data_IF_711930115567
#
_entry.id   IF_711930115567
#
_cell.length_a   1.000
_cell.length_b   1.000
_cell.length_c   1.000
_cell.angle_alpha   90.00
_cell.angle_beta   90.00
_cell.angle_gamma   90.00
#
_symmetry.space_group_name_H-M   'P 1'
#
loop_
_entity.id
_entity.type
_entity.pdbx_description
1 polymer ?
#
# COMPACT_ATOMS: atom_id res chain seq x y z
N UNK A 1 49.61 -20.90 18.73
CA UNK A 1 48.00 -20.99 18.39
C UNK A 1 46.91 -20.51 18.66
N UNK A 2 46.71 -19.97 20.11
CA UNK A 2 45.73 -19.78 21.11
C UNK A 2 45.71 -18.47 21.17
N UNK A 3 46.63 -17.38 20.36
CA UNK A 3 46.64 -15.89 20.74
C UNK A 3 46.08 -15.19 19.19
N UNK A 4 46.04 -15.84 17.94
CA UNK A 4 45.39 -15.38 16.69
C UNK A 4 44.06 -15.27 16.99
N UNK A 5 43.33 -16.29 17.87
CA UNK A 5 41.77 -16.27 17.63
C UNK A 5 40.85 -15.38 18.46
N UNK A 6 41.38 -13.97 19.32
CA UNK A 6 41.57 -13.49 20.35
C UNK A 6 40.99 -12.01 19.61
N UNK A 7 42.05 -11.91 18.61
CA UNK A 7 42.19 -11.04 18.11
C UNK A 7 41.25 -10.43 16.83
N UNK A 8 40.66 -11.67 16.51
CA UNK A 8 39.61 -11.91 15.52
C UNK A 8 38.23 -12.21 15.82
N UNK A 9 37.89 -12.08 16.90
CA UNK A 9 36.99 -12.09 18.06
C UNK A 9 36.50 -10.58 18.05
N UNK A 10 37.51 -9.80 18.62
CA UNK A 10 37.47 -8.57 19.02
C UNK A 10 36.96 -7.46 17.69
N UNK A 11 37.61 -7.50 16.81
CA UNK A 11 37.58 -7.19 15.00
C UNK A 11 36.14 -7.01 14.99
N UNK A 12 35.67 -8.42 15.31
CA UNK A 12 34.78 -8.66 14.41
C UNK A 12 33.54 -7.97 15.30
N UNK A 13 33.80 -8.17 16.82
CA UNK A 13 32.48 -7.34 17.58
C UNK A 13 32.74 -5.77 17.50
N UNK A 14 33.88 -5.24 17.28
CA UNK A 14 33.82 -3.89 16.84
C UNK A 14 33.24 -3.52 15.71
N UNK A 15 33.52 -3.96 14.17
CA UNK A 15 32.68 -3.72 12.92
C UNK A 15 31.28 -3.78 13.23
N UNK A 16 31.09 -4.79 14.29
CA UNK A 16 29.31 -5.06 14.47
C UNK A 16 28.53 -4.03 15.18
N UNK A 17 29.28 -3.65 16.12
CA UNK A 17 28.83 -2.27 17.25
C UNK A 17 28.96 -1.01 16.58
N UNK A 18 30.09 -0.57 14.92
CA UNK A 18 30.13 0.63 14.61
C UNK A 18 29.23 0.53 13.37
N UNK A 19 28.33 -0.59 13.23
CA UNK A 19 27.53 -0.47 11.91
C UNK A 19 26.09 -0.32 12.67
N UNK A 20 25.55 -0.19 13.62
CA UNK A 20 24.19 0.01 14.68
C UNK A 20 24.43 1.41 14.82
N UNK A 21 25.44 2.35 14.88
CA UNK A 21 25.36 3.67 15.04
C UNK A 21 24.64 4.66 13.60
N UNK A 22 24.33 4.00 12.62
CA UNK A 22 23.72 4.87 11.17
C UNK A 22 22.33 4.98 11.75
N UNK A 23 21.63 5.93 12.64
CA UNK A 23 20.61 6.58 13.05
C UNK A 23 20.25 7.30 11.80
N UNK A 24 19.84 6.99 10.44
CA UNK A 24 19.03 7.75 9.86
C UNK A 24 18.20 8.51 9.78
N UNK A 25 18.64 9.85 10.49
CA UNK A 25 17.80 10.46 10.68
C UNK A 25 16.87 11.01 8.88
N UNK A 26 15.87 10.23 9.28
CA UNK A 26 14.38 11.10 7.86
C UNK A 26 14.13 11.72 8.11
N UNK A 27 14.98 13.09 7.62
CA UNK A 27 14.44 13.81 7.71
C UNK A 27 13.62 14.09 6.69
N UNK A 28 12.40 14.11 7.06
CA UNK A 28 11.06 14.13 6.17
C UNK A 28 11.09 15.61 5.95
N UNK A 29 11.36 15.99 4.67
CA UNK A 29 10.95 17.16 3.79
C UNK A 29 9.61 17.89 4.29
N UNK A 30 8.96 18.29 5.20
CA UNK A 30 8.05 18.47 5.92
C UNK A 30 8.33 19.36 4.51
N UNK A 31 7.12 19.84 3.80
CA UNK A 31 7.16 20.56 2.60
C UNK A 31 7.14 21.88 3.15
N UNK A 32 7.90 23.18 3.16
CA UNK A 32 8.39 24.16 3.57
C UNK A 32 6.51 24.96 3.40
N UNK A 33 5.82 25.17 4.75
CA UNK A 33 4.53 25.89 4.67
C UNK A 33 5.05 27.24 3.60
N UNK A 34 4.37 27.54 2.71
CA UNK A 34 4.42 29.51 2.26
C UNK A 34 4.77 30.38 3.57
N UNK A 35 5.41 31.30 3.08
CA UNK A 35 5.98 31.72 4.02
C UNK A 35 6.04 33.35 3.41
N UNK A 36 5.78 34.40 4.01
CA UNK A 36 5.88 35.88 3.13
C UNK A 36 6.46 36.88 3.85
N UNK A 37 8.06 36.72 4.08
CA UNK A 37 8.95 38.02 4.73
C UNK A 37 8.47 39.28 4.34
N UNK A 38 8.59 39.91 5.67
CA UNK A 38 8.48 41.10 5.37
C UNK A 38 9.75 42.00 6.69
N UNK A 39 10.51 43.17 6.10
CA UNK A 39 11.09 43.96 6.46
C UNK A 39 10.84 45.18 6.42
N UNK A 40 10.84 45.25 7.48
CA UNK A 40 11.14 46.89 7.52
C UNK A 40 11.84 48.16 8.72
N UNK A 41 11.86 49.18 8.92
CA UNK A 41 12.52 50.17 9.70
C UNK A 41 11.19 50.97 10.35
N UNK A 42 10.87 50.70 11.69
CA UNK A 42 9.92 52.14 12.36
C UNK A 42 10.68 53.01 12.90
N UNK A 43 10.65 54.60 12.61
CA UNK A 43 11.11 55.51 13.14
C UNK A 43 9.69 56.31 13.74
N UNK A 44 10.63 57.36 15.15
CA UNK A 44 9.49 57.83 15.66
C UNK A 44 9.21 59.19 15.19
N UNK A 45 8.22 60.15 15.38
CA UNK A 45 8.04 61.78 14.67
C UNK A 45 9.59 62.20 14.66
N UNK A 46 10.13 62.19 15.96
CA UNK A 46 11.71 62.76 15.92
C UNK A 46 12.66 62.16 15.00
N UNK A 47 12.47 61.34 14.54
CA UNK A 47 13.50 60.59 13.65
C UNK A 47 14.50 59.63 14.21
N UNK A 48 14.32 59.32 15.33
CA UNK A 48 14.99 58.35 16.23
C UNK A 48 14.39 57.27 16.13
N UNK A 49 14.96 55.61 16.34
CA UNK A 49 14.38 54.73 15.85
C UNK A 49 13.44 53.89 17.07
N UNK A 50 12.68 53.70 16.94
CA UNK A 50 11.63 52.91 17.72
C UNK A 50 12.17 51.84 18.49
N UNK A 51 12.06 51.62 19.29
CA UNK A 51 12.96 51.00 20.31
C UNK A 51 11.81 50.68 21.72
N UNK A 52 11.05 49.00 21.65
CA UNK A 52 10.19 48.56 22.64
C UNK A 52 10.61 47.12 22.41
N UNK A 53 10.47 46.52 23.56
CA UNK A 53 10.68 45.16 24.14
C UNK A 53 9.30 43.82 23.79
N UNK A 54 8.29 45.00 23.49
CA UNK A 54 6.78 44.06 23.22
C UNK A 54 6.10 44.65 21.87
N UNK A 55 6.81 44.90 20.85
CA UNK A 55 5.95 45.34 19.87
C UNK A 55 4.95 44.36 19.46
N UNK A 56 3.87 44.64 19.26
CA UNK A 56 3.12 43.71 18.47
C UNK A 56 2.88 44.23 16.79
N UNK A 57 2.83 43.45 15.73
CA UNK A 57 2.28 43.79 14.89
C UNK A 57 1.22 42.53 14.21
N UNK A 58 0.29 43.73 13.61
CA UNK A 58 -1.06 43.13 13.02
C UNK A 58 -0.44 43.08 11.50
N UNK A 59 -0.66 41.89 10.84
CA UNK A 59 -0.51 41.54 9.47
C UNK A 59 -1.89 41.01 8.62
N UNK A 60 -2.02 41.49 8.23
CA UNK A 60 -3.72 41.70 7.22
C UNK A 60 -3.04 41.39 5.42
N UNK A 61 -3.74 40.32 4.76
CA UNK A 61 -3.98 40.22 3.62
C UNK A 61 -5.46 40.22 3.23
N UNK A 62 -5.60 41.65 2.63
CA UNK A 62 -6.97 41.74 2.36
C UNK A 62 -7.16 41.41 0.55
N UNK A 63 -8.67 41.53 0.16
CA UNK A 63 -8.92 41.35 -0.99
C UNK A 63 -8.34 42.56 -1.95
N UNK A 64 -8.29 42.27 -3.18
CA UNK A 64 -8.06 43.85 -3.83
C UNK A 64 -8.25 45.08 -4.17
N UNK A 65 -9.84 45.07 -3.69
CA UNK A 65 -10.98 46.32 -3.19
C UNK A 65 -10.68 46.54 -1.62
N UNK A 66 -9.23 46.19 -1.45
CA UNK A 66 -9.31 46.46 0.47
C UNK A 66 -10.14 46.45 1.01
N UNK A 67 -11.40 45.73 1.18
CA UNK A 67 -12.58 45.62 2.17
C UNK A 67 -12.21 44.37 2.82
N UNK A 68 -12.53 43.26 2.04
CA UNK A 68 -12.24 42.04 3.31
C UNK A 68 -10.72 41.42 3.57
N UNK A 69 -10.50 40.89 4.79
CA UNK A 69 -9.86 40.04 5.35
C UNK A 69 -9.74 38.70 4.88
N UNK A 70 -8.53 38.26 4.06
CA UNK A 70 -8.19 37.02 3.70
C UNK A 70 -7.43 36.21 4.77
N UNK A 71 -6.38 36.76 5.63
CA UNK A 71 -6.09 36.45 6.38
C UNK A 71 -5.40 37.36 7.42
N UNK A 72 -5.24 37.03 8.62
CA UNK A 72 -4.73 38.03 9.58
C UNK A 72 -3.58 37.30 10.71
N UNK A 73 -2.84 37.86 10.58
CA UNK A 73 -1.62 37.43 12.04
C UNK A 73 -1.10 38.18 12.75
N UNK A 74 -1.04 37.96 14.00
CA UNK A 74 -0.35 38.92 14.93
C UNK A 74 0.55 38.30 15.86
N UNK A 75 2.09 38.97 15.35
CA UNK A 75 3.27 38.84 16.12
C UNK A 75 3.53 40.00 17.29
N UNK A 76 4.37 39.22 18.49
CA UNK A 76 5.35 39.75 19.12
C UNK A 76 6.41 40.11 18.53
N UNK A 77 7.35 41.30 18.62
CA UNK A 77 8.93 40.97 18.58
C UNK A 77 9.35 42.55 19.35
N UNK A 78 10.42 42.31 19.81
CA UNK A 78 11.56 43.19 20.44
C UNK A 78 12.66 43.89 19.26
N UNK A 79 11.99 45.04 19.20
CA UNK A 79 12.67 45.63 18.52
C UNK A 79 13.76 46.78 19.54
N UNK A 80 14.08 46.25 20.96
CA UNK A 80 15.19 46.92 21.67
C UNK A 80 16.54 46.56 21.30
N UNK A 81 17.16 47.61 20.98
CA UNK A 81 18.52 47.37 20.33
C UNK A 81 18.82 46.82 18.73
N UNK A 82 17.41 47.30 18.54
CA UNK A 82 17.39 46.55 17.00
C UNK A 82 17.31 47.91 15.94
N UNK A 83 17.28 48.84 16.45
CA UNK A 83 17.24 50.54 15.83
C UNK A 83 16.29 50.76 15.07
N UNK A 84 14.44 49.98 15.34
CA UNK A 84 13.64 50.12 14.78
C UNK A 84 13.84 49.31 13.64
N UNK A 85 14.50 48.20 13.22
CA UNK A 85 14.41 47.27 12.05
C UNK A 85 13.54 46.19 12.41
N UNK A 86 12.92 45.51 11.81
CA UNK A 86 11.88 44.21 12.10
C UNK A 86 11.71 43.69 10.51
N UNK A 87 11.74 42.43 11.21
CA UNK A 87 11.74 40.98 10.08
C UNK A 87 10.73 40.18 10.70
N UNK A 88 9.43 40.27 9.59
CA UNK A 88 8.54 39.28 10.22
C UNK A 88 8.16 38.34 9.42
N UNK A 89 7.71 37.19 9.37
CA UNK A 89 7.30 35.91 8.38
C UNK A 89 6.15 35.40 8.24
N UNK A 90 4.99 35.95 7.83
CA UNK A 90 3.87 34.79 8.18
C UNK A 90 3.87 33.69 8.03
N UNK A 91 3.07 32.99 8.88
CA UNK A 91 2.80 31.98 8.76
C UNK A 91 4.30 31.08 8.95
N UNK A 92 5.00 31.18 9.92
CA UNK A 92 6.28 31.33 9.83
C UNK A 92 6.33 29.87 11.49
N UNK A 93 4.96 29.90 11.75
CA UNK A 93 5.21 29.20 13.23
C UNK A 93 5.83 29.57 14.50
N UNK A 94 6.29 31.39 14.28
CA UNK A 94 7.25 31.82 15.33
C UNK A 94 6.48 32.11 16.74
N UNK A 95 7.36 31.31 17.76
CA UNK A 95 6.42 32.01 18.86
C UNK A 95 6.12 33.01 19.14
N UNK A 96 5.25 33.59 19.92
CA UNK A 96 4.37 35.03 19.86
C UNK A 96 3.96 35.23 18.40
N UNK A 97 3.44 34.11 17.27
CA UNK A 97 2.56 34.65 16.25
C UNK A 97 1.19 33.35 16.67
N UNK A 98 -0.05 34.55 16.21
CA UNK A 98 -0.99 33.84 16.37
C UNK A 98 -1.90 34.28 15.34
N UNK A 99 -1.84 33.14 14.35
CA UNK A 99 -3.60 33.41 13.56
C UNK A 99 -4.70 33.78 14.10
N UNK A 100 -5.20 35.25 13.63
CA UNK A 100 -6.23 35.60 14.54
C UNK A 100 -7.67 35.84 13.36
N UNK A 101 -7.62 35.41 12.17
CA UNK A 101 -8.66 35.87 11.11
C UNK A 101 -9.92 34.62 11.38
N UNK A 102 -9.62 33.68 12.20
CA UNK A 102 -10.71 32.73 12.35
C UNK A 102 -11.53 32.23 11.03
N UNK A 103 -10.71 31.95 9.75
CA UNK A 103 -11.35 31.85 8.66
C UNK A 103 -10.60 30.11 8.77
N UNK A 104 -11.51 29.33 8.08
CA UNK A 104 -11.05 27.86 7.55
C UNK A 104 -10.38 27.38 6.66
N UNK A 105 -9.86 28.19 5.72
CA UNK A 105 -8.45 28.27 5.05
C UNK A 105 -7.38 28.41 5.24
N UNK A 106 -6.51 28.03 4.79
CA UNK A 106 -4.90 27.98 4.74
C UNK A 106 -4.20 29.70 4.20
N UNK A 107 -3.20 29.55 4.63
CA UNK A 107 -2.42 30.83 4.59
C UNK A 107 -2.13 30.71 2.92
N UNK A 108 -2.34 29.42 2.56
CA UNK A 108 -1.75 29.33 1.12
C UNK A 108 -2.89 29.30 0.28
N UNK A 109 -3.87 29.26 0.29
CA UNK A 109 -5.27 29.05 0.19
C UNK A 109 -5.95 30.57 0.09
N UNK A 110 -5.11 31.94 1.10
CA UNK A 110 -5.60 33.00 1.28
C UNK A 110 -4.82 33.71 -0.01
N UNK A 111 -3.60 33.07 -0.39
CA UNK A 111 -2.67 33.68 -1.53
C UNK A 111 -3.00 33.42 -2.93
N UNK A 112 -3.74 32.35 -2.65
CA UNK A 112 -4.11 31.52 -4.09
C UNK A 112 -5.46 32.18 -5.04
N UNK A 113 -5.47 32.63 -6.12
CA UNK A 113 -6.31 32.79 -7.01
C UNK A 113 -7.62 31.70 -7.43
N UNK A 114 -7.64 30.66 -6.59
CA UNK A 114 -8.60 29.36 -6.44
C UNK A 114 -9.99 29.76 -5.76
N UNK A 115 -10.70 28.82 -6.41
CA UNK A 115 -12.02 28.78 -5.27
C UNK A 115 -12.75 29.80 -4.64
N UNK A 116 -13.44 30.11 -3.65
CA UNK A 116 -14.63 30.45 -3.15
C UNK A 116 -14.10 31.03 -1.86
N UNK A 117 -14.00 32.56 -1.33
CA UNK A 117 -13.79 32.63 0.15
C UNK A 117 -15.00 32.88 0.48
N UNK A 118 -15.93 31.93 1.66
CA UNK A 118 -17.28 33.43 2.39
C UNK A 118 -16.76 33.57 3.61
N UNK A 119 -16.38 34.70 3.52
CA UNK A 119 -15.55 35.87 4.22
C UNK A 119 -16.77 36.05 5.29
N UNK A 120 -16.73 36.19 6.98
CA UNK A 120 -17.56 36.78 7.55
C UNK A 120 -17.60 38.06 7.53
N UNK A 121 -19.28 38.82 7.40
CA UNK A 121 -19.48 40.40 7.48
C UNK A 121 -18.14 41.28 8.53
N UNK A 122 -18.17 40.66 9.32
CA UNK A 122 -17.85 41.58 10.62
C UNK A 122 -15.87 41.58 9.85
N UNK A 123 -15.45 40.78 9.23
CA UNK A 123 -14.19 41.06 8.43
C UNK A 123 -14.25 41.61 7.02
N UNK A 124 -15.39 42.07 6.74
CA UNK A 124 -15.60 42.83 5.52
C UNK A 124 -15.90 44.54 5.60
N UNK A 125 -14.87 45.66 5.32
CA UNK A 125 -15.12 46.50 5.50
C UNK A 125 -16.45 46.88 4.58
N UNK A 126 -17.39 47.74 5.34
CA UNK A 126 -18.62 48.08 4.42
C UNK A 126 -20.03 46.99 4.74
N UNK A 127 -19.72 45.58 4.73
CA UNK A 127 -20.73 44.71 4.49
C UNK A 127 -22.14 44.84 5.24
N UNK A 128 -23.17 45.23 4.10
CA UNK A 128 -24.20 46.12 4.60
C UNK A 128 -25.09 45.07 5.62
N UNK A 129 -24.67 44.27 6.29
CA UNK A 129 -25.28 43.05 6.54
C UNK A 129 -24.54 42.17 7.54
N UNK A 130 -25.42 41.05 8.16
CA UNK A 130 -24.73 39.67 8.87
C UNK A 130 -24.19 39.39 7.61
N UNK A 131 -24.51 38.55 7.04
CA UNK A 131 -24.40 37.65 5.76
C UNK A 131 -22.88 37.74 5.13
N UNK A 132 -22.44 36.81 5.28
CA UNK A 132 -20.70 36.60 4.56
C UNK A 132 -20.71 37.25 3.37
N UNK A 133 -19.90 37.37 3.26
CA UNK A 133 -19.27 38.23 2.13
C UNK A 133 -18.48 37.25 1.08
N UNK A 134 -18.95 36.76 0.07
CA UNK A 134 -18.16 35.51 -0.76
C UNK A 134 -17.54 36.45 -2.16
N UNK A 135 -16.28 36.33 -1.61
CA UNK A 135 -15.07 36.83 -2.37
C UNK A 135 -14.67 35.40 -3.39
N UNK A 136 -14.78 35.97 -4.62
CA UNK A 136 -14.51 34.68 -6.02
C UNK A 136 -12.95 35.60 -6.71
N UNK A 137 -11.88 35.29 -6.35
CA UNK A 137 -10.57 35.49 -7.21
C UNK A 137 -10.84 35.82 -8.43
N UNK A 138 -10.69 36.54 -9.23
CA UNK A 138 -10.05 36.31 -10.57
C UNK A 138 -8.66 36.45 -11.15
N UNK A 139 -8.28 35.84 -11.90
CA UNK A 139 -6.81 35.15 -12.54
C UNK A 139 -6.10 36.47 -12.41
N UNK A 140 -6.31 36.81 -12.58
CA UNK A 140 -5.20 38.61 -12.52
C UNK A 140 -5.36 39.60 -11.13
N UNK A 141 -6.18 38.78 -9.80
CA UNK A 141 -6.59 39.68 -8.79
C UNK A 141 -5.55 40.12 -8.06
N UNK A 142 -4.53 40.93 -7.22
CA UNK A 142 -3.63 41.04 -6.85
C UNK A 142 -4.01 40.82 -5.16
N UNK A 143 -2.88 40.52 -4.45
CA UNK A 143 -3.44 40.80 -2.81
C UNK A 143 -2.79 41.97 -2.07
N UNK A 144 -3.65 42.36 -1.64
CA UNK A 144 -3.28 43.77 -0.51
C UNK A 144 -2.72 43.40 0.57
N UNK A 145 -1.54 44.37 1.38
CA UNK A 145 -1.07 44.04 2.30
C UNK A 145 -1.03 45.08 3.18
N UNK A 146 -2.05 45.30 4.16
CA UNK A 146 -2.01 45.78 5.61
C UNK A 146 -0.85 45.28 6.78
N UNK A 147 0.31 46.59 7.27
CA UNK A 147 0.82 46.17 8.35
C UNK A 147 0.48 46.86 8.89
N UNK A 148 -0.11 46.28 10.50
CA UNK A 148 -0.11 47.89 11.71
C UNK A 148 0.66 47.34 12.49
N UNK A 149 1.23 48.31 13.38
CA UNK A 149 1.78 47.95 14.67
C UNK A 149 1.73 48.74 15.88
N UNK A 150 1.73 48.48 17.07
CA UNK A 150 1.16 49.15 18.55
C UNK A 150 2.59 48.61 19.55
N UNK A 151 2.76 49.86 20.23
CA UNK A 151 3.47 49.45 21.25
C UNK A 151 2.38 48.73 22.76
N UNK A 152 3.09 48.15 23.77
CA UNK A 152 2.51 47.76 24.94
C UNK A 152 1.51 49.36 25.31
N UNK A 153 2.23 50.45 25.03
CA UNK A 153 1.81 52.06 26.04
C UNK A 153 0.85 52.04 25.01
N UNK A 154 0.47 52.06 23.63
CA UNK A 154 -0.54 52.58 22.56
C UNK A 154 -1.95 51.41 22.72
N UNK A 155 -2.88 52.51 22.73
CA UNK A 155 -4.14 51.80 22.84
C UNK A 155 -4.82 51.50 21.52
N UNK A 156 -4.49 52.17 20.26
CA UNK A 156 -4.66 51.90 18.89
C UNK A 156 -3.92 51.31 17.94
N UNK A 157 -4.08 50.75 17.08
CA UNK A 157 -2.88 50.43 16.29
C UNK A 157 -3.02 51.32 15.01
N UNK A 158 -1.22 51.41 14.73
CA UNK A 158 -1.03 52.44 13.75
C UNK A 158 -0.47 51.71 12.64
N UNK A 159 -1.04 52.08 11.33
CA UNK A 159 -1.43 51.74 10.20
C UNK A 159 -0.18 52.13 9.25
N UNK A 160 0.49 51.14 8.71
CA UNK A 160 1.66 51.87 7.64
C UNK A 160 0.86 51.65 6.08
N UNK A 161 1.41 52.55 5.21
CA UNK A 161 0.63 52.33 3.97
C UNK A 161 0.25 50.72 3.44
N UNK A 162 -0.82 50.89 2.87
CA UNK A 162 -1.15 49.58 2.11
C UNK A 162 0.19 49.34 0.52
N UNK A 163 0.29 48.01 1.19
CA UNK A 163 1.23 47.32 -0.05
C UNK A 163 0.83 46.40 -1.17
N UNK A 164 1.15 46.19 -2.28
CA UNK A 164 0.58 45.12 -3.12
C UNK A 164 1.48 44.04 -3.30
N UNK A 165 0.97 43.13 -2.66
CA UNK A 165 1.75 41.36 -3.04
C UNK A 165 1.35 41.36 -4.53
N UNK A 166 2.46 41.75 -5.27
CA UNK A 166 2.90 41.51 -6.74
C UNK A 166 2.47 39.31 -6.41
N UNK A 167 1.84 39.28 -8.09
CA UNK A 167 1.44 37.90 -8.57
C UNK A 167 2.54 36.65 -8.08
N UNK A 168 4.13 37.27 -7.74
CA UNK A 168 5.23 36.40 -7.26
C UNK A 168 4.84 35.75 -6.04
N UNK A 169 3.98 35.76 -5.31
CA UNK A 169 3.55 35.35 -4.53
C UNK A 169 2.37 34.55 -4.80
N UNK A 170 1.98 34.77 -5.41
CA UNK A 170 0.54 33.76 -5.83
C UNK A 170 1.32 32.46 -6.84
N UNK A 171 2.97 32.22 -7.16
CA UNK A 171 3.74 31.28 -7.37
C UNK A 171 3.50 30.15 -6.68
N UNK A 172 2.49 30.33 -5.12
CA UNK A 172 2.45 29.35 -4.15
C UNK A 172 1.37 28.36 -5.20
N UNK A 173 0.52 28.64 -6.06
CA UNK A 173 0.03 27.77 -6.65
C UNK A 173 0.57 26.17 -7.38
N UNK A 174 1.84 26.75 -8.22
CA UNK A 174 3.02 25.71 -9.09
C UNK A 174 3.30 24.81 -8.14
N UNK A 175 3.06 24.44 -6.50
CA UNK A 175 2.86 23.16 -5.81
C UNK A 175 2.20 22.64 -6.14
N UNK A 176 0.85 22.49 -6.57
CA UNK A 176 -0.54 22.07 -7.11
C UNK A 176 -0.39 21.72 -8.54
N UNK A 177 -0.43 20.69 -9.49
CA UNK A 177 -1.31 20.46 -10.45
C UNK A 177 -2.60 20.62 -10.71
N UNK A 178 -3.27 21.45 -10.81
CA UNK A 178 -4.66 21.96 -11.60
C UNK A 178 -5.43 21.95 -9.98
N UNK A 179 -4.71 22.47 -9.03
CA UNK A 179 -5.22 22.99 -7.70
C UNK A 179 -5.31 21.33 -6.56
N UNK A 180 -4.87 20.18 -7.00
CA UNK A 180 -4.03 18.85 -6.86
C UNK A 180 -2.88 18.78 -6.26
N UNK A 181 -2.45 18.68 -4.38
CA UNK A 181 -0.91 18.25 -4.62
C UNK A 181 -0.43 17.64 -5.17
N UNK A 182 0.82 17.22 -5.39
CA UNK A 182 1.50 15.43 -5.44
C UNK A 182 0.43 14.52 -5.37
N UNK A 183 0.67 14.22 -3.50
CA UNK A 183 -0.29 13.24 -3.05
C UNK A 183 -1.45 13.06 -3.30
N UNK A 184 -2.20 14.10 -4.10
CA UNK A 184 -3.35 13.94 -5.01
C UNK A 184 -3.61 13.46 -6.06
N UNK A 185 -1.89 13.62 -6.78
CA UNK A 185 -2.75 13.18 -8.47
C UNK A 185 -2.36 11.82 -9.29
N UNK A 186 -1.54 11.11 -8.06
CA UNK A 186 -2.60 9.68 -8.52
C UNK A 186 -3.17 8.97 -7.39
N UNK A 187 -4.69 8.70 -8.17
CA UNK A 187 -5.71 8.28 -7.35
C UNK A 187 -6.05 6.63 -7.99
N UNK A 188 -6.08 6.00 -6.73
CA UNK A 188 -7.12 4.81 -6.80
C UNK A 188 -8.50 4.94 -7.00
N UNK A 189 -9.45 4.80 -7.71
CA UNK A 189 -10.60 4.33 -7.60
C UNK A 189 -11.15 2.93 -7.35
N UNK A 190 -11.96 2.96 -5.96
CA UNK A 190 -12.15 1.71 -5.65
C UNK A 190 -13.95 1.75 -5.39
N UNK A 191 -14.39 1.09 -6.55
CA UNK A 191 -16.04 1.41 -6.59
C UNK A 191 -16.77 2.75 -6.55
N UNK A 192 -15.93 3.44 -7.57
CA UNK A 192 -16.75 5.03 -7.62
C UNK A 192 -16.19 6.02 -7.27
N UNK A 193 -15.50 5.43 -5.66
CA UNK A 193 -15.17 6.22 -4.63
C UNK A 193 -13.52 6.92 -4.85
N UNK A 194 -13.20 8.10 -4.91
CA UNK A 194 -11.41 8.28 -5.18
C UNK A 194 -10.86 8.21 -3.45
N UNK A 195 -10.37 6.98 -3.55
CA UNK A 195 -9.15 6.51 -2.60
C UNK A 195 -7.87 7.61 -2.58
N UNK A 196 -7.62 7.62 -1.60
CA UNK A 196 -6.29 8.15 -1.04
C UNK A 196 -5.62 7.17 -1.19
N UNK A 197 -4.66 6.80 -2.48
CA UNK A 197 -3.60 5.82 -2.91
C UNK A 197 -2.75 5.54 -1.81
N UNK A 198 -1.96 4.53 -1.15
CA UNK A 198 -1.02 5.19 -0.24
C UNK A 198 0.05 5.21 -1.49
N UNK A 199 1.09 6.01 -1.03
CA UNK A 199 2.51 5.97 -1.87
C UNK A 199 3.01 4.63 -2.15
N UNK A 200 3.34 3.76 -3.57
CA UNK A 200 4.38 2.78 -3.48
C UNK A 200 5.37 2.98 -2.87
N UNK A 201 5.62 1.62 -2.55
CA UNK A 201 6.70 1.31 -1.15
C UNK A 201 7.96 1.17 -2.49
N UNK A 202 8.77 1.11 -1.95
CA UNK A 202 10.46 0.53 -2.53
C UNK A 202 10.02 -0.96 -3.13
N UNK A 203 9.62 -1.58 -1.76
CA UNK A 203 9.36 -3.29 -1.95
C UNK A 203 8.28 -3.15 -2.99
N UNK A 204 6.96 -2.40 -2.79
CA UNK A 204 6.16 -3.16 -3.92
C UNK A 204 6.66 -2.28 -5.36
N UNK A 205 7.04 -1.49 -5.59
CA UNK A 205 7.58 -0.88 -7.07
C UNK A 205 8.75 -2.00 -7.53
N UNK A 206 9.73 -2.96 -6.53
CA UNK A 206 10.42 -4.17 -6.94
C UNK A 206 9.82 -5.31 -7.13
N UNK A 207 8.78 -5.37 -6.47
CA UNK A 207 7.88 -6.99 -6.81
C UNK A 207 7.13 -6.34 -8.59
N UNK A 208 6.20 -5.26 -8.32
CA UNK A 208 5.86 -4.94 -9.75
C UNK A 208 7.06 -5.10 -11.04
N UNK A 209 7.87 -4.91 -10.73
CA UNK A 209 8.95 -4.83 -12.03
C UNK A 209 9.29 -6.63 -11.73
N UNK A 210 9.43 -7.63 -10.61
CA UNK A 210 9.86 -8.40 -11.09
C UNK A 210 8.32 -9.39 -11.73
N UNK A 211 6.92 -8.78 -11.34
CA UNK A 211 6.18 -9.24 -12.01
C UNK A 211 6.13 -9.15 -13.85
N UNK A 212 6.72 -7.95 -14.04
CA UNK A 212 6.53 -7.29 -15.00
C UNK A 212 7.84 -8.17 -16.09
N UNK A 213 9.12 -8.54 -15.36
CA UNK A 213 10.19 -9.36 -15.82
C UNK A 213 9.87 -10.72 -15.93
N UNK A 214 8.86 -11.47 -15.15
CA UNK A 214 8.19 -13.04 -14.85
C UNK A 214 9.35 -13.85 -13.82
N UNK A 215 10.19 -13.04 -12.99
CA UNK A 215 10.92 -13.26 -12.22
C UNK A 215 10.34 -13.46 -10.29
N UNK A 216 9.20 -13.07 -10.52
CA UNK A 216 8.20 -12.93 -9.35
C UNK A 216 8.04 -14.61 -8.29
N UNK A 217 8.85 -14.34 -7.18
CA UNK A 217 8.53 -15.50 -6.75
C UNK A 217 7.58 -15.74 -5.73
N UNK A 218 6.53 -14.64 -5.40
CA UNK A 218 5.51 -14.94 -4.38
C UNK A 218 4.27 -14.84 -4.91
N UNK A 219 4.18 -14.86 -6.55
CA UNK A 219 2.71 -15.20 -7.12
C UNK A 219 3.09 -16.44 -7.63
N UNK A 220 1.72 -17.68 -8.05
CA UNK A 220 1.84 -18.24 -8.91
C UNK A 220 1.95 -18.37 -10.28
N UNK A 221 2.99 -18.71 -11.62
CA UNK A 221 2.75 -17.94 -12.47
C UNK A 221 2.35 -18.98 -13.22
N UNK A 222 1.83 -18.55 -14.92
CA UNK A 222 1.26 -19.43 -15.85
C UNK A 222 1.92 -21.33 -15.89
N UNK A 223 2.95 -20.87 -16.40
CA UNK A 223 3.87 -21.60 -16.42
C UNK A 223 3.61 -22.90 -15.32
N UNK A 224 3.58 -22.99 -14.15
CA UNK A 224 3.60 -23.48 -13.03
C UNK A 224 4.76 -23.03 -11.89
N UNK A 225 5.90 -22.32 -12.63
CA UNK A 225 6.69 -21.66 -11.72
C UNK A 225 6.09 -20.82 -10.41
N UNK A 226 6.80 -20.85 -9.27
CA UNK A 226 6.19 -20.07 -7.98
C UNK A 226 5.00 -20.83 -7.08
N UNK A 227 4.11 -22.02 -7.70
CA UNK A 227 3.42 -22.56 -7.08
C UNK A 227 4.00 -23.86 -6.28
N UNK A 228 4.67 -23.50 -4.88
CA UNK A 228 5.56 -24.63 -4.02
C UNK A 228 4.83 -24.66 -2.41
N UNK A 229 3.38 -25.43 -2.54
CA UNK A 229 3.44 -25.30 -1.51
C UNK A 229 4.02 -26.35 -0.26
N UNK A 230 4.42 -25.55 0.70
CA UNK A 230 5.08 -26.34 1.76
C UNK A 230 4.11 -27.51 2.51
N UNK A 231 2.91 -27.43 2.28
CA UNK A 231 2.22 -28.11 2.94
C UNK A 231 0.67 -29.14 2.13
N UNK A 232 -0.19 -29.67 2.44
CA UNK A 232 -1.02 -30.50 0.96
C UNK A 232 -1.97 -28.97 1.01
N UNK A 233 -2.18 -29.15 -0.54
CA UNK A 233 -3.53 -28.73 -1.01
C UNK A 233 -4.51 -29.10 -0.94
N UNK A 234 -5.94 -28.11 -0.38
CA UNK A 234 -6.98 -28.51 -0.12
C UNK A 234 -8.20 -28.13 -1.06
N UNK A 235 -8.27 -28.50 -2.40
CA UNK A 235 -9.39 -27.62 -3.03
C UNK A 235 -10.65 -27.68 -3.24
N UNK A 236 -10.84 -27.80 -1.93
CA UNK A 236 -12.65 -27.61 -1.48
C UNK A 236 -13.71 -28.37 -1.94
N UNK A 237 -13.15 -29.60 -2.29
CA UNK A 237 -14.15 -30.80 -3.39
C UNK A 237 -14.32 -30.03 -4.76
N UNK A 238 -13.57 -29.47 -5.07
CA UNK A 238 -13.35 -29.27 -6.66
C UNK A 238 -12.62 -29.83 -7.52
N UNK A 239 -12.91 -29.97 -8.86
CA UNK A 239 -12.44 -31.00 -9.55
C UNK A 239 -11.25 -30.46 -10.65
N UNK A 240 -10.04 -30.92 -10.11
CA UNK A 240 -9.13 -30.78 -10.93
C UNK A 240 -9.82 -31.23 -12.29
N UNK A 241 -9.13 -30.35 -13.28
CA UNK A 241 -9.60 -30.81 -14.39
C UNK A 241 -8.26 -30.87 -15.61
N UNK A 242 -8.49 -31.47 -16.74
CA UNK A 242 -6.98 -31.51 -17.56
C UNK A 242 -5.94 -32.10 -17.11
N UNK A 243 -5.84 -33.02 -16.36
CA UNK A 243 -4.88 -34.09 -16.02
C UNK A 243 -4.38 -34.21 -17.10
N UNK A 244 -3.28 -34.99 -17.45
CA UNK A 244 -2.48 -36.00 -18.30
C UNK A 244 -2.46 -37.19 -17.88
N UNK A 245 -1.89 -37.92 -18.73
CA UNK A 245 -1.42 -39.02 -17.90
C UNK A 245 -0.53 -39.06 -17.98
N UNK A 246 -0.11 -40.04 -16.49
CA UNK A 246 0.68 -40.17 -15.79
C UNK A 246 2.16 -40.31 -16.72
N UNK A 247 3.07 -40.37 -16.33
CA UNK A 247 4.52 -40.25 -16.81
C UNK A 247 5.33 -40.99 -15.85
N UNK A 248 5.12 -40.41 -14.43
CA UNK A 248 6.22 -40.59 -13.47
C UNK A 248 5.58 -41.52 -12.72
N UNK A 249 6.07 -42.41 -11.42
CA UNK A 249 5.22 -42.74 -10.53
C UNK A 249 5.16 -41.97 -9.46
N UNK A 250 5.49 -40.55 -9.41
CA UNK A 250 4.75 -39.32 -8.21
C UNK A 250 3.34 -38.94 -9.11
N UNK A 251 3.39 -38.83 -10.42
CA UNK A 251 2.31 -38.14 -10.75
C UNK A 251 1.15 -38.23 -10.74
N UNK A 252 0.07 -36.90 -10.52
CA UNK A 252 -1.35 -37.30 -10.54
C UNK A 252 -1.76 -37.79 -11.53
N UNK A 253 -2.68 -38.95 -11.19
CA UNK A 253 -3.38 -39.88 -12.11
C UNK A 253 -4.77 -39.68 -12.75
N UNK A 254 -5.29 -39.05 -13.59
CA UNK A 254 -6.35 -38.98 -13.98
C UNK A 254 -7.15 -40.21 -14.10
N UNK A 255 -8.38 -40.28 -14.00
CA UNK A 255 -9.70 -41.04 -13.97
C UNK A 255 -9.50 -42.49 -15.36
N UNK A 256 -9.40 -41.72 -16.22
CA UNK A 256 -9.00 -42.01 -17.52
C UNK A 256 -8.29 -43.72 -17.56
N UNK A 257 -6.97 -42.92 -16.92
CA UNK A 257 -5.66 -43.78 -17.15
C UNK A 257 -6.31 -45.00 -15.99
N UNK A 258 -6.21 -44.62 -14.92
CA UNK A 258 -6.74 -45.42 -13.78
C UNK A 258 -7.83 -46.67 -14.51
N UNK A 259 -8.75 -46.23 -14.84
CA UNK A 259 -10.19 -47.40 -15.58
C UNK A 259 -9.53 -47.94 -16.32
N UNK A 260 -8.52 -47.33 -17.28
CA UNK A 260 -7.80 -48.17 -18.61
C UNK A 260 -7.31 -49.00 -17.76
N UNK A 261 -6.24 -48.90 -16.81
CA UNK A 261 -5.36 -49.84 -16.67
C UNK A 261 -6.02 -51.03 -15.63
N UNK A 262 -6.77 -50.72 -14.71
CA UNK A 262 -7.24 -51.60 -13.89
C UNK A 262 -8.74 -52.38 -15.19
N UNK A 263 -9.06 -51.79 -15.82
CA UNK A 263 -10.46 -52.43 -16.54
C UNK A 263 -9.25 -53.52 -17.52
N UNK A 264 -8.00 -52.81 -18.06
CA UNK A 264 -7.08 -54.01 -19.04
C UNK A 264 -6.36 -54.96 -17.39
N UNK A 265 -6.48 -55.17 -16.51
CA UNK A 265 -6.23 -56.05 -15.35
C UNK A 265 -7.35 -56.94 -15.37
N UNK A 266 -8.27 -56.46 -15.25
CA UNK A 266 -9.82 -56.97 -15.30
C UNK A 266 -10.17 -58.14 -16.68
N UNK A 267 -9.47 -57.25 -17.48
CA UNK A 267 -9.56 -58.03 -19.06
C UNK A 267 -8.47 -59.46 -18.93
N UNK A 268 -7.69 -59.43 -17.83
CA UNK A 268 -6.53 -60.46 -17.94
C UNK A 268 -7.55 -61.17 -16.98
N UNK A 269 -8.21 -61.09 -15.94
CA UNK A 269 -9.22 -61.74 -14.97
C UNK A 269 -10.43 -62.49 -15.57
N UNK A 270 -11.17 -61.34 -16.39
CA UNK A 270 -11.94 -61.66 -17.24
C UNK A 270 -11.98 -62.40 -18.24
N UNK A 271 -11.06 -61.50 -19.36
CA UNK A 271 -10.85 -62.20 -20.90
C UNK A 271 -10.20 -63.51 -21.29
N UNK A 272 -9.34 -64.00 -20.19
CA UNK A 272 -8.57 -65.10 -20.75
C UNK A 272 -9.36 -66.10 -19.80
N UNK A 273 -10.43 -65.83 -18.66
CA UNK A 273 -11.48 -66.70 -18.74
C UNK A 273 -12.77 -66.96 -19.41
N UNK A 274 -12.93 -65.83 -20.11
CA UNK A 274 -14.67 -65.86 -21.01
C UNK A 274 -14.68 -67.11 -22.34
N UNK A 275 -12.73 -66.90 -22.54
CA UNK A 275 -12.67 -67.54 -23.76
C UNK A 275 -12.25 -68.89 -23.32
N UNK A 276 -11.33 -69.39 -22.39
CA UNK A 276 -11.41 -70.34 -22.12
C UNK A 276 -12.11 -71.32 -20.80
N UNK A 277 -13.03 -70.81 -20.49
CA UNK A 277 -14.19 -71.36 -19.94
C UNK A 277 -15.02 -71.91 -21.31
N UNK A 278 -14.78 -73.00 -21.77
CA UNK A 278 -15.52 -73.60 -23.21
C UNK A 278 -16.82 -73.70 -22.40
N UNK A 279 -17.86 -73.43 -23.93
CA UNK A 279 -19.00 -73.82 -23.57
C UNK A 279 -18.95 -75.72 -22.94
N UNK A 280 -19.64 -75.45 -21.53
CA UNK A 280 -19.76 -76.72 -21.24
C UNK A 280 -20.50 -77.43 -21.98
N UNK A 281 -20.16 -78.47 -22.97
CA UNK A 281 -20.82 -79.30 -23.86
C UNK A 281 -21.10 -80.78 -22.97
N UNK A 282 -22.22 -81.15 -24.22
CA UNK A 282 -22.78 -82.67 -23.04
C UNK A 282 -21.47 -83.90 -22.79
N UNK A 283 -20.96 -83.58 -23.08
CA UNK A 283 -20.04 -84.66 -23.04
C UNK A 283 -18.63 -84.12 -21.62
N UNK A 284 -18.95 -82.97 -20.48
CA UNK A 284 -18.34 -82.25 -19.59
C UNK A 284 -18.89 -82.76 -18.73
N UNK A 285 -19.87 -83.82 -18.15
CA UNK A 285 -20.33 -84.26 -17.18
C UNK A 285 -19.02 -84.59 -16.48
N UNK A 286 -18.98 -84.35 -14.59
CA UNK A 286 -17.83 -84.87 -14.04
C UNK A 286 -16.14 -84.22 -14.46
N UNK A 287 -15.81 -83.34 -15.03
CA UNK A 287 -15.15 -81.95 -14.64
C UNK A 287 -14.92 -81.26 -14.47
N UNK A 288 -13.89 -80.29 -13.41
CA UNK A 288 -13.86 -79.54 -12.65
C UNK A 288 -12.91 -78.39 -13.09
N UNK A 289 -13.26 -77.32 -12.85
CA UNK A 289 -12.24 -76.13 -13.02
C UNK A 289 -11.11 -75.90 -11.99
N UNK A 290 -9.95 -75.78 -12.56
CA UNK A 290 -8.64 -76.19 -11.81
C UNK A 290 -7.52 -75.23 -12.80
N UNK A 291 -7.14 -74.10 -11.32
CA UNK A 291 -6.11 -73.25 -12.05
C UNK A 291 -4.73 -74.35 -12.61
N UNK A 292 -4.45 -74.05 -14.12
CA UNK A 292 -3.26 -74.60 -14.53
C UNK A 292 -1.96 -74.38 -13.51
N UNK A 293 -1.18 -73.05 -13.32
CA UNK A 293 -0.30 -72.29 -13.01
C UNK A 293 -0.44 -70.90 -13.75
N UNK A 294 -1.53 -71.08 -14.94
CA UNK A 294 -1.78 -69.54 -15.74
C UNK A 294 -2.60 -69.26 -16.25
N UNK A 295 -3.58 -70.45 -16.62
CA UNK A 295 -5.10 -69.60 -16.66
C UNK A 295 -5.73 -71.07 -16.19
N UNK A 296 -7.44 -71.53 -16.29
CA UNK A 296 -8.72 -71.96 -15.48
C UNK A 296 -8.37 -73.11 -16.82
N UNK A 297 -8.68 -74.02 -16.27
CA UNK A 297 -8.38 -75.52 -17.76
C UNK A 297 -9.80 -76.28 -16.66
N UNK A 298 -10.35 -76.94 -17.73
CA UNK A 298 -11.64 -78.19 -17.14
C UNK A 298 -10.72 -79.48 -17.08
N UNK A 299 -10.37 -80.11 -15.61
CA UNK A 299 -10.10 -81.56 -15.67
C UNK A 299 -10.95 -82.60 -15.21
N UNK A 300 -10.78 -84.25 -15.46
CA UNK A 300 -11.66 -84.86 -14.64
C UNK A 300 -11.48 -84.92 -13.24
N UNK A 301 -12.43 -85.20 -12.76
CA UNK A 301 -12.13 -84.99 -11.48
C UNK A 301 -11.31 -86.53 -10.47
N UNK A 302 -11.05 -87.50 -11.17
CA UNK A 302 -10.56 -88.49 -10.95
C UNK A 302 -9.05 -88.68 -11.23
N UNK A 303 -8.54 -87.71 -11.05
CA UNK A 303 -7.29 -87.71 -10.82
C UNK A 303 -6.47 -86.22 -10.11
N UNK A 304 -7.07 -86.00 -8.88
CA UNK A 304 -6.51 -85.39 -7.55
C UNK A 304 -5.72 -86.16 -6.71
N UNK A 305 -4.25 -86.16 -7.04
CA UNK A 305 -3.45 -86.31 -5.97
C UNK A 305 -3.32 -84.79 -4.90
N UNK A 306 -4.15 -85.26 -4.20
CA UNK A 306 -4.34 -84.51 -3.25
C UNK A 306 -2.59 -84.05 -2.70
N UNK A 307 -1.98 -82.65 -3.18
CA UNK A 307 -0.78 -82.35 -2.41
C UNK A 307 -1.43 -80.95 -2.56
N UNK A 308 -2.36 -79.92 -2.83
CA UNK A 308 -2.27 -78.40 -2.76
C UNK A 308 -1.03 -77.69 -2.33
N UNK A 309 -0.66 -77.18 -2.24
CA UNK A 309 0.69 -76.42 -1.81
C UNK A 309 -0.25 -74.96 -0.93
N UNK A 310 0.09 -74.57 0.20
CA UNK A 310 -0.72 -74.01 1.34
C UNK A 310 -1.41 -72.07 0.38
N UNK A 311 -2.34 -72.19 0.29
CA UNK A 311 -3.03 -71.23 0.10
C UNK A 311 -3.95 -71.42 -1.35
N UNK A 312 -4.45 -72.97 -1.64
CA UNK A 312 -5.15 -72.77 -2.80
C UNK A 312 -7.01 -73.05 -2.45
N UNK A 313 -7.93 -72.76 -2.81
CA UNK A 313 -8.78 -72.84 -2.63
C UNK A 313 -9.71 -74.30 -2.80
N UNK A 314 -9.51 -74.72 -1.44
CA UNK A 314 -10.26 -76.27 -1.36
C UNK A 314 -11.75 -76.37 -2.17
N UNK A 315 -11.58 -77.26 -3.09
CA UNK A 315 -12.45 -78.49 -3.32
C UNK A 315 -13.02 -79.67 -3.05
N UNK A 316 -13.86 -80.12 -2.05
CA UNK A 316 -14.50 -81.35 -1.80
C UNK A 316 -15.97 -81.05 -1.36
N UNK A 317 -16.01 -82.28 -0.78
CA UNK A 317 -17.38 -82.26 -0.81
C UNK A 317 -17.75 -82.84 1.05
N UNK A 318 -16.70 -82.23 1.76
CA UNK A 318 -16.76 -82.02 3.38
C UNK A 318 -16.64 -83.14 3.80
N UNK A 319 -16.56 -84.54 3.58
CA UNK A 319 -16.79 -85.39 4.42
C UNK A 319 -15.48 -85.89 5.26
N UNK A 320 -14.23 -85.49 5.09
CA UNK A 320 -12.88 -85.72 5.80
C UNK A 320 -12.78 -84.73 6.49
N UNK A 321 -13.56 -83.54 7.09
CA UNK A 321 -13.15 -82.62 8.06
C UNK A 321 -13.44 -83.48 9.28
N UNK A 322 -12.43 -83.76 10.09
CA UNK A 322 -12.75 -84.09 11.55
C UNK A 322 -12.97 -82.68 11.92
#
# INVERSE_FOLDING_TARGET
>A
MKRTQALSRIMLQTFVALATAATLVTTVAEAATPTVTLQGRITKADGTPFQSPGTEFKIQVLSPDQKCVLYEETQTKDLSGKDGLFAVSLNDGSAGSARTDGNSWTFSQALSNKGSFSIPAARCANAGGTSPVVYTPLASDERVLLVAFKDPTMSTWDAMPYSLLSHSVSSVDSINVGGFPSTALCRVEDNGTPGSAAAMSSADYTELLKIVDGSTSQYAKADGSGFTPTSAVNYNGQRITSIGAPTAASDATNKDYVDTKVSGQDSKIYGQDATAIGTLAAGDSGKVLTWDGSKWVMQVASTFTNTLANGSLWIGNGSNVI
#
